data_IF_679117752666
#
_entry.id   IF_679117752666
#
_cell.length_a   1.000
_cell.length_b   1.000
_cell.length_c   1.000
_cell.angle_alpha   90.00
_cell.angle_beta   90.00
_cell.angle_gamma   90.00
#
_symmetry.space_group_name_H-M   'P 1'
#
loop_
_entity.id
_entity.type
_entity.pdbx_description
1 polymer ?
#
# COMPACT_ATOMS: atom_id res chain seq x y z
N UNK A 1 -21.79 16.23 -72.87
CA UNK A 1 -21.85 14.93 -72.37
C UNK A 1 -20.73 14.39 -71.18
N UNK A 2 -21.14 14.27 -70.23
CA UNK A 2 -20.33 13.47 -69.12
C UNK A 2 -19.45 13.33 -69.23
N UNK A 3 -18.17 13.10 -68.19
CA UNK A 3 -18.26 12.40 -66.93
C UNK A 3 -16.80 13.37 -66.84
N UNK A 4 -17.04 13.10 -64.87
CA UNK A 4 -16.43 13.73 -63.92
C UNK A 4 -15.47 12.36 -63.65
N UNK A 5 -14.14 12.82 -62.95
CA UNK A 5 -13.12 11.58 -62.11
C UNK A 5 -11.83 12.20 -61.89
N UNK A 6 -12.05 12.92 -60.85
CA UNK A 6 -11.43 12.72 -59.52
C UNK A 6 -10.28 11.77 -59.79
N UNK A 7 -8.64 12.59 -59.04
CA UNK A 7 -7.78 11.61 -58.58
C UNK A 7 -8.04 11.66 -57.32
N UNK A 8 -7.96 10.26 -57.15
CA UNK A 8 -7.97 9.59 -55.82
C UNK A 8 -6.29 9.38 -55.91
N UNK A 9 -5.46 10.10 -54.84
CA UNK A 9 -4.15 9.54 -54.48
C UNK A 9 -4.37 7.90 -53.11
N UNK A 10 -3.83 7.57 -54.01
CA UNK A 10 -3.80 6.11 -53.05
C UNK A 10 -2.15 6.20 -52.49
N UNK A 11 -2.29 6.51 -51.06
CA UNK A 11 -1.11 6.10 -50.48
C UNK A 11 -1.36 4.87 -49.53
N UNK A 12 -0.61 4.32 -50.03
CA UNK A 12 -0.68 3.06 -49.34
C UNK A 12 0.04 3.24 -47.89
N UNK A 13 -0.45 3.41 -47.02
CA UNK A 13 0.31 3.10 -45.24
C UNK A 13 0.71 1.91 -45.15
N UNK A 14 1.88 1.19 -45.26
CA UNK A 14 2.53 0.35 -45.13
C UNK A 14 3.18 0.20 -43.78
N UNK A 15 2.11 0.11 -42.87
CA UNK A 15 2.38 -0.11 -41.43
C UNK A 15 3.29 -1.57 -40.83
N UNK A 16 5.02 -1.18 -41.15
CA UNK A 16 5.57 -2.79 -40.67
C UNK A 16 5.55 -2.65 -39.10
N UNK A 17 4.83 -3.29 -38.64
CA UNK A 17 5.26 -3.73 -37.34
C UNK A 17 6.39 -4.21 -36.78
N UNK A 18 6.98 -3.53 -36.38
CA UNK A 18 8.44 -3.69 -35.84
C UNK A 18 7.88 -4.77 -33.89
N UNK A 19 7.85 -5.97 -34.31
CA UNK A 19 7.96 -7.35 -33.73
C UNK A 19 9.08 -6.87 -33.53
N UNK A 20 9.38 -6.36 -31.82
CA UNK A 20 10.52 -5.64 -30.83
C UNK A 20 11.05 -7.14 -30.55
N UNK A 21 11.57 -7.93 -31.40
CA UNK A 21 12.40 -9.22 -31.29
C UNK A 21 13.00 -8.87 -29.68
N UNK A 22 13.11 -9.84 -28.60
CA UNK A 22 13.59 -9.83 -27.38
C UNK A 22 15.09 -9.68 -27.90
N UNK A 23 15.82 -9.40 -27.25
CA UNK A 23 17.44 -8.85 -27.89
C UNK A 23 17.98 -9.51 -27.49
N UNK A 24 18.46 -10.78 -28.50
CA UNK A 24 19.32 -12.24 -28.13
C UNK A 24 20.41 -11.45 -27.04
N UNK A 25 20.51 -11.99 -25.93
CA UNK A 25 22.14 -11.68 -25.65
C UNK A 25 23.24 -11.85 -26.33
N UNK A 26 24.00 -11.11 -26.47
CA UNK A 26 25.10 -11.67 -27.24
C UNK A 26 26.40 -12.51 -26.27
N UNK A 27 26.73 -13.09 -27.07
CA UNK A 27 27.90 -13.95 -26.63
C UNK A 27 28.94 -13.50 -25.87
N UNK A 28 29.56 -13.82 -24.90
CA UNK A 28 30.84 -13.14 -23.90
C UNK A 28 32.22 -13.34 -24.59
N UNK A 29 32.60 -12.12 -24.75
CA UNK A 29 33.47 -11.72 -26.20
C UNK A 29 35.05 -12.98 -25.44
N UNK A 30 34.80 -14.12 -24.56
CA UNK A 30 35.82 -14.92 -23.95
C UNK A 30 35.32 -16.39 -24.02
N UNK A 31 33.82 -15.96 -24.90
CA UNK A 31 32.96 -17.53 -24.47
C UNK A 31 33.50 -18.04 -26.04
N UNK A 32 33.51 -19.30 -26.50
CA UNK A 32 34.15 -20.25 -27.43
C UNK A 32 32.73 -21.74 -27.41
N UNK A 33 31.35 -21.52 -28.07
CA UNK A 33 30.48 -22.31 -28.17
C UNK A 33 31.12 -23.38 -28.90
N UNK A 34 32.34 -23.41 -29.97
CA UNK A 34 32.35 -24.40 -30.67
C UNK A 34 33.25 -25.42 -30.47
N UNK A 35 33.38 -25.59 -29.11
CA UNK A 35 33.91 -26.36 -28.16
C UNK A 35 32.87 -27.71 -26.78
N UNK A 36 31.32 -26.93 -27.43
CA UNK A 36 30.64 -27.50 -26.15
C UNK A 36 30.12 -28.83 -26.37
N UNK A 37 30.80 -29.47 -25.52
CA UNK A 37 29.66 -31.28 -25.28
C UNK A 37 28.76 -31.48 -24.93
N UNK A 38 27.96 -30.00 -24.05
CA UNK A 38 26.42 -30.40 -23.49
C UNK A 38 25.59 -28.74 -23.62
N UNK A 39 24.72 -29.33 -24.25
CA UNK A 39 23.48 -28.01 -23.94
C UNK A 39 22.32 -28.80 -22.98
N UNK A 40 22.56 -28.24 -21.34
CA UNK A 40 21.19 -28.81 -21.04
C UNK A 40 19.82 -27.68 -21.12
N UNK A 41 18.90 -28.15 -21.05
CA UNK A 41 17.60 -27.32 -20.98
C UNK A 41 17.00 -27.41 -19.63
N UNK A 42 16.34 -26.08 -19.31
CA UNK A 42 15.71 -26.09 -17.97
C UNK A 42 16.21 -24.70 -17.68
N UNK A 43 15.62 -24.74 -16.63
CA UNK A 43 15.83 -23.51 -15.55
C UNK A 43 15.80 -23.23 -14.40
N UNK A 44 16.24 -21.99 -13.38
CA UNK A 44 15.12 -21.42 -12.49
C UNK A 44 13.71 -21.49 -12.59
N UNK A 45 12.97 -21.87 -11.98
CA UNK A 45 11.62 -21.60 -11.26
C UNK A 45 11.26 -21.04 -10.37
N UNK A 46 11.01 -19.93 -9.37
CA UNK A 46 11.10 -19.58 -7.95
C UNK A 46 9.45 -19.52 -7.84
N UNK A 47 9.13 -19.80 -6.62
CA UNK A 47 7.61 -19.64 -6.83
C UNK A 47 8.09 -19.16 -4.90
N UNK A 48 6.48 -18.66 -4.49
CA UNK A 48 7.14 -17.38 -3.62
C UNK A 48 5.43 -18.21 -2.72
N UNK A 49 5.65 -18.28 -1.34
CA UNK A 49 4.56 -18.51 -0.55
C UNK A 49 4.35 -17.74 0.56
N UNK A 50 3.59 -16.94 0.79
CA UNK A 50 3.41 -16.35 2.65
C UNK A 50 2.97 -17.15 3.40
N UNK A 51 3.68 -16.89 4.26
CA UNK A 51 3.83 -17.74 5.67
C UNK A 51 3.06 -16.87 7.01
N UNK A 52 1.82 -17.47 7.60
CA UNK A 52 1.45 -17.37 8.27
C UNK A 52 -0.02 -16.42 7.79
N UNK A 53 -0.81 -15.58 8.44
CA UNK A 53 -2.26 -14.82 8.31
C UNK A 53 -1.68 -14.07 7.01
N UNK A 54 -2.84 -13.96 6.73
CA UNK A 54 -2.69 -12.82 5.03
C UNK A 54 -4.01 -12.13 5.09
N UNK A 55 -4.62 -11.76 6.57
CA UNK A 55 -5.74 -10.91 6.47
C UNK A 55 -6.00 -9.87 8.34
N UNK A 56 -5.39 -8.99 7.66
CA UNK A 56 -5.16 -7.61 8.64
C UNK A 56 -6.17 -6.55 8.84
N UNK A 57 -6.35 -6.05 10.04
CA UNK A 57 -7.52 -4.56 9.90
C UNK A 57 -6.59 -3.43 9.17
N UNK A 58 -7.33 -1.99 9.18
CA UNK A 58 -6.78 -1.04 8.48
C UNK A 58 -6.14 -0.52 9.58
N UNK A 59 -5.27 0.60 9.06
CA UNK A 59 -3.99 0.88 9.71
C UNK A 59 -2.97 0.23 9.94
N UNK A 60 -3.01 -1.47 10.15
CA UNK A 60 -1.80 -2.07 10.53
C UNK A 60 -0.70 -1.58 10.00
N UNK A 61 0.77 -2.38 10.42
CA UNK A 61 1.94 -1.70 9.76
C UNK A 61 2.38 -3.56 10.35
N UNK A 62 2.46 -4.22 9.41
CA UNK A 62 2.89 -5.61 9.39
C UNK A 62 3.92 -6.18 8.40
N UNK A 63 4.65 -7.23 8.79
CA UNK A 63 5.64 -8.05 8.49
C UNK A 63 5.10 -8.98 7.65
N UNK A 64 5.29 -9.47 6.07
CA UNK A 64 5.05 -10.47 5.94
C UNK A 64 6.24 -11.26 5.79
N UNK A 65 6.21 -12.49 5.86
CA UNK A 65 7.23 -13.57 5.88
C UNK A 65 6.96 -14.37 4.47
N UNK A 66 7.80 -14.00 3.73
CA UNK A 66 7.71 -15.32 2.05
C UNK A 66 9.09 -16.15 1.86
N UNK A 67 8.17 -17.00 1.84
CA UNK A 67 9.10 -18.47 2.08
C UNK A 67 8.95 -18.88 0.49
N UNK A 68 10.56 -18.99 -0.05
CA UNK A 68 10.94 -18.92 -1.59
C UNK A 68 11.07 -20.40 -1.64
N UNK A 69 10.37 -20.76 -2.96
CA UNK A 69 11.47 -22.61 -3.27
C UNK A 69 11.65 -22.53 -4.67
N UNK A 70 12.89 -23.20 -5.29
CA UNK A 70 12.93 -23.12 -6.44
C UNK A 70 12.43 -24.61 -7.11
N UNK A 71 11.08 -24.38 -7.71
CA UNK A 71 10.75 -25.61 -8.81
C UNK A 71 11.45 -25.79 -9.98
N UNK A 72 12.63 -25.20 -10.34
CA UNK A 72 13.06 -25.03 -11.69
C UNK A 72 13.78 -26.85 -11.77
N UNK A 73 13.89 -27.18 -12.96
CA UNK A 73 14.37 -28.32 -13.40
C UNK A 73 14.80 -28.73 -14.77
N UNK A 74 15.68 -29.36 -14.75
CA UNK A 74 16.46 -29.79 -15.93
C UNK A 74 14.89 -30.66 -16.85
N UNK A 75 14.97 -29.59 -18.52
CA UNK A 75 13.52 -30.51 -18.90
C UNK A 75 14.55 -31.15 -20.12
N UNK A 76 15.71 -31.26 -20.41
CA UNK A 76 16.55 -32.35 -21.13
C UNK A 76 17.61 -31.99 -21.58
N UNK A 77 18.46 -33.05 -22.08
CA UNK A 77 19.95 -32.16 -22.81
C UNK A 77 20.39 -33.07 -23.80
N UNK A 78 21.31 -32.06 -24.54
CA UNK A 78 21.35 -32.34 -25.62
C UNK A 78 23.08 -33.03 -25.86
N UNK A 79 23.80 -33.65 -26.21
CA UNK A 79 25.16 -34.40 -26.56
C UNK A 79 25.30 -33.42 -28.01
N UNK A 80 26.04 -32.59 -28.10
CA UNK A 80 26.80 -31.60 -29.49
C UNK A 80 27.84 -32.06 -29.51
N UNK A 81 29.20 -32.35 -28.57
CA UNK A 81 30.32 -33.23 -29.17
C UNK A 81 30.45 -34.36 -27.96
N UNK A 82 30.64 -35.65 -28.86
CA UNK A 82 30.67 -37.32 -28.30
C UNK A 82 32.60 -37.28 -28.49
N UNK A 83 32.72 -37.75 -26.88
CA UNK A 83 34.94 -37.99 -26.69
C UNK A 83 35.19 -39.01 -27.60
N UNK A 84 36.14 -38.98 -28.77
CA UNK A 84 36.38 -39.65 -29.41
C UNK A 84 37.01 -41.20 -28.13
N UNK A 85 36.74 -42.26 -28.40
CA UNK A 85 36.98 -43.70 -27.41
C UNK A 85 38.32 -43.65 -27.70
N UNK A 86 39.21 -43.24 -26.33
CA UNK A 86 40.68 -43.68 -26.06
C UNK A 86 41.01 -42.33 -26.34
N UNK A 87 40.57 -40.98 -26.54
CA UNK A 87 40.57 -39.55 -25.82
C UNK A 87 40.49 -39.22 -24.36
N UNK A 88 40.88 -39.79 -23.23
CA UNK A 88 40.88 -39.39 -21.83
C UNK A 88 40.87 -38.12 -21.38
N UNK A 89 41.85 -37.26 -22.30
CA UNK A 89 41.66 -36.10 -21.98
C UNK A 89 39.67 -35.43 -22.50
N UNK A 90 39.62 -35.74 -23.80
CA UNK A 90 38.25 -35.35 -24.03
C UNK A 90 37.23 -35.83 -23.42
N UNK A 91 37.37 -37.05 -22.74
CA UNK A 91 36.23 -37.49 -21.84
C UNK A 91 35.99 -37.27 -20.51
N UNK A 92 37.11 -36.23 -19.67
CA UNK A 92 37.25 -36.01 -18.65
C UNK A 92 36.62 -34.31 -18.73
N UNK A 93 36.87 -33.77 -19.74
CA UNK A 93 36.68 -32.65 -20.07
C UNK A 93 34.81 -32.76 -20.58
N UNK A 94 34.49 -33.79 -21.22
CA UNK A 94 33.23 -34.19 -21.42
C UNK A 94 32.22 -34.45 -20.25
N UNK A 95 33.04 -35.13 -19.41
CA UNK A 95 32.32 -35.03 -17.73
C UNK A 95 32.36 -33.90 -17.04
N UNK A 96 33.46 -33.11 -16.94
CA UNK A 96 33.52 -32.15 -16.03
C UNK A 96 32.44 -31.02 -16.89
N UNK A 97 32.28 -30.42 -17.62
CA UNK A 97 30.92 -30.10 -18.12
C UNK A 97 29.89 -30.13 -17.72
N UNK A 98 29.63 -31.50 -18.15
CA UNK A 98 28.15 -32.04 -17.51
C UNK A 98 28.19 -31.83 -15.89
N UNK A 99 28.78 -31.97 -15.54
CA UNK A 99 29.26 -31.86 -13.89
C UNK A 99 28.49 -29.85 -13.33
N UNK A 100 29.12 -29.19 -14.42
CA UNK A 100 28.57 -28.12 -14.61
C UNK A 100 27.43 -27.15 -14.45
N UNK A 101 27.32 -28.44 -16.23
CA UNK A 101 25.82 -27.76 -17.16
C UNK A 101 24.38 -28.50 -15.99
N UNK A 102 24.49 -29.74 -15.42
CA UNK A 102 23.74 -29.77 -14.14
C UNK A 102 23.22 -28.71 -13.24
N UNK A 103 24.18 -27.76 -13.15
CA UNK A 103 23.75 -26.70 -12.27
C UNK A 103 22.96 -25.41 -12.56
N UNK A 104 22.89 -25.59 -13.99
CA UNK A 104 21.65 -24.48 -14.31
C UNK A 104 20.51 -24.07 -14.19
N UNK A 105 19.75 -24.99 -13.20
CA UNK A 105 18.63 -25.16 -12.42
C UNK A 105 18.69 -24.29 -10.96
N UNK A 106 19.64 -23.72 -10.96
CA UNK A 106 20.44 -23.18 -9.49
C UNK A 106 19.97 -21.54 -10.10
N UNK A 107 18.86 -20.89 -8.90
CA UNK A 107 18.77 -19.26 -8.86
C UNK A 107 19.83 -18.91 -7.70
N UNK A 108 20.78 -17.95 -8.70
CA UNK A 108 22.29 -17.14 -7.63
C UNK A 108 21.59 -16.20 -7.44
N UNK A 109 22.00 -15.10 -5.99
CA UNK A 109 21.88 -13.72 -5.71
C UNK A 109 20.28 -13.43 -6.11
N UNK A 110 19.14 -14.24 -5.67
CA UNK A 110 17.90 -13.55 -5.86
C UNK A 110 17.76 -12.27 -5.13
N UNK A 111 17.43 -11.43 -5.82
CA UNK A 111 17.07 -10.45 -5.27
C UNK A 111 15.17 -10.13 -5.08
N UNK A 112 14.45 -10.11 -4.02
CA UNK A 112 13.22 -9.63 -3.99
C UNK A 112 12.85 -8.63 -4.01
N UNK A 113 11.88 -7.69 -4.46
CA UNK A 113 11.36 -6.44 -4.56
C UNK A 113 9.76 -6.68 -4.69
N UNK A 114 9.46 -6.68 -3.47
CA UNK A 114 7.54 -6.36 -3.58
C UNK A 114 6.88 -5.09 -3.77
N UNK A 115 5.67 -4.82 -4.67
CA UNK A 115 5.49 -3.96 -4.70
C UNK A 115 4.01 -4.18 -4.78
N UNK A 116 3.42 -2.64 -4.33
CA UNK A 116 1.78 -2.52 -4.49
C UNK A 116 1.64 -1.37 -5.18
N UNK A 117 0.84 -1.47 -6.31
CA UNK A 117 -0.03 -0.97 -7.55
C UNK A 117 -0.91 0.14 -6.53
N UNK A 118 -1.56 -0.05 -6.20
CA UNK A 118 -2.80 -0.18 -4.97
C UNK A 118 -2.55 1.08 -3.69
N UNK A 119 -2.82 1.93 -4.34
CA UNK A 119 -2.00 3.48 -2.85
C UNK A 119 -2.43 2.85 -1.28
N UNK A 120 -3.55 1.97 -0.86
CA UNK A 120 -4.14 1.78 0.22
C UNK A 120 -3.38 0.80 0.73
N UNK A 121 -2.32 -0.17 0.49
CA UNK A 121 -1.50 -0.67 0.69
C UNK A 121 0.29 -0.35 0.27
N UNK A 122 0.85 0.37 1.86
CA UNK A 122 2.23 1.09 1.39
C UNK A 122 3.27 -0.23 1.96
N UNK A 123 4.05 -0.69 0.69
CA UNK A 123 5.06 -1.57 0.89
C UNK A 123 6.73 -0.02 1.80
N UNK A 124 6.80 -0.66 2.93
CA UNK A 124 7.68 0.46 3.18
C UNK A 124 9.10 -0.23 3.29
N UNK A 125 9.33 -1.32 3.10
CA UNK A 125 10.67 -2.09 3.20
C UNK A 125 11.20 -1.99 1.39
N UNK A 126 12.61 -1.94 1.07
CA UNK A 126 13.14 -2.05 0.26
C UNK A 126 13.18 -3.59 -0.23
N UNK A 127 14.22 -3.19 -1.72
CA UNK A 127 14.20 -5.46 -2.21
C UNK A 127 15.11 -6.10 -1.22
N UNK A 128 14.92 -6.75 -0.96
CA UNK A 128 15.42 -8.11 -0.22
C UNK A 128 16.10 -9.10 -0.25
N UNK A 129 17.45 -9.19 0.15
CA UNK A 129 18.41 -10.49 -0.67
C UNK A 129 17.42 -11.99 -0.24
N UNK A 130 17.30 -12.70 -1.29
CA UNK A 130 17.01 -14.12 -0.32
C UNK A 130 17.85 -14.80 -1.00
N UNK A 131 19.23 -14.76 -1.43
CA UNK A 131 20.03 -15.78 -1.53
C UNK A 131 20.55 -16.05 -2.44
N UNK A 132 21.02 -17.80 -2.50
CA UNK A 132 20.60 -18.69 -3.41
C UNK A 132 19.84 -20.29 -3.21
N UNK A 133 18.98 -20.73 -4.20
CA UNK A 133 18.63 -21.47 -4.40
C UNK A 133 18.49 -22.68 -5.17
N UNK A 134 19.15 -23.84 -4.88
CA UNK A 134 19.42 -24.99 -5.75
C UNK A 134 17.59 -25.66 -6.38
N UNK A 135 17.69 -26.37 -6.80
CA UNK A 135 16.54 -26.95 -7.74
C UNK A 135 15.58 -27.82 -6.26
N UNK A 136 14.91 -27.76 -5.79
CA UNK A 136 14.04 -28.73 -5.46
C UNK A 136 14.08 -28.00 -3.28
N UNK A 137 14.53 -27.09 -3.54
CA UNK A 137 15.27 -26.44 -2.26
C UNK A 137 14.59 -24.92 -1.67
N UNK A 138 13.86 -25.51 -0.48
CA UNK A 138 13.11 -23.51 0.34
C UNK A 138 14.18 -22.91 0.85
N UNK A 139 13.79 -21.83 0.47
CA UNK A 139 14.73 -21.18 1.59
C UNK A 139 15.13 -20.98 3.06
N UNK A 140 16.11 -20.72 3.00
CA UNK A 140 16.88 -20.79 4.99
C UNK A 140 15.96 -19.99 5.40
N UNK A 141 15.91 -19.23 5.35
CA UNK A 141 14.66 -18.11 6.27
C UNK A 141 13.98 -17.16 5.37
N UNK A 142 13.12 -17.45 5.93
CA UNK A 142 11.71 -16.45 4.84
C UNK A 142 12.19 -15.00 4.79
N UNK A 143 11.65 -14.46 3.67
CA UNK A 143 12.04 -13.39 3.07
C UNK A 143 11.11 -11.98 3.61
N UNK A 144 11.78 -10.83 3.90
CA UNK A 144 10.56 -10.30 4.94
C UNK A 144 9.95 -8.73 4.45
N UNK A 145 8.80 -8.57 4.29
CA UNK A 145 8.71 -7.07 3.80
C UNK A 145 7.78 -6.54 4.86
N UNK A 146 7.81 -5.06 5.29
CA UNK A 146 6.80 -4.79 6.05
C UNK A 146 5.85 -3.79 4.81
N UNK A 147 4.71 -3.93 5.05
CA UNK A 147 3.97 -3.19 4.70
C UNK A 147 2.88 -2.35 5.71
N UNK A 148 2.41 -1.23 5.12
CA UNK A 148 1.25 -0.28 6.26
C UNK A 148 -0.13 -0.37 5.09
N UNK A 149 -1.34 -0.89 5.24
CA UNK A 149 -2.76 -0.47 5.66
C UNK A 149 -2.88 0.52 5.97
N UNK A 150 -3.48 1.24 4.49
CA UNK A 150 -4.29 2.23 5.08
C UNK A 150 -5.20 2.48 5.98
N UNK A 151 -5.80 3.21 6.72
CA UNK A 151 -6.90 3.80 7.74
C UNK A 151 -7.98 3.43 7.35
N UNK A 152 -8.11 4.18 5.88
CA UNK A 152 -9.20 4.92 4.88
C UNK A 152 -9.29 3.31 3.87
N UNK A 153 -8.49 2.55 3.94
CA UNK A 153 -8.36 1.06 3.08
C UNK A 153 -9.94 0.21 3.00
N UNK A 154 -10.63 -0.14 1.98
CA UNK A 154 -11.93 -0.99 1.81
C UNK A 154 -11.57 -2.09 2.24
N UNK A 155 -12.75 -2.86 2.60
CA UNK A 155 -12.10 -4.37 3.00
C UNK A 155 -11.91 -5.24 1.54
N UNK A 156 -11.05 -5.98 1.63
CA UNK A 156 -10.80 -6.55 0.02
C UNK A 156 -9.83 -7.35 -0.14
N UNK A 157 -9.46 -7.68 -1.35
CA UNK A 157 -7.72 -8.65 -1.68
C UNK A 157 -7.34 -7.66 -2.22
N UNK A 158 -6.15 -7.53 -1.78
CA UNK A 158 -5.03 -6.68 -2.38
C UNK A 158 -3.84 -7.55 -2.99
N UNK A 159 -3.55 -7.43 -4.55
CA UNK A 159 -2.81 -8.07 -5.02
C UNK A 159 -1.13 -7.11 -4.66
N UNK A 160 -0.45 -7.95 -4.07
CA UNK A 160 1.27 -7.67 -3.98
C UNK A 160 2.09 -7.78 -5.29
N UNK A 161 2.75 -7.43 -5.83
CA UNK A 161 3.68 -7.86 -6.80
C UNK A 161 4.63 -8.52 -6.47
N UNK A 162 5.07 -9.22 -6.28
CA UNK A 162 6.83 -9.66 -5.90
C UNK A 162 7.76 -10.01 -7.35
N UNK A 163 8.50 -9.74 -7.25
CA UNK A 163 9.58 -8.99 -8.43
C UNK A 163 10.56 -10.11 -7.80
N UNK A 164 10.89 -10.93 -8.24
CA UNK A 164 12.30 -11.83 -7.83
C UNK A 164 13.36 -11.69 -9.55
N UNK A 165 14.66 -11.33 -9.13
CA UNK A 165 15.91 -10.72 -9.86
C UNK A 165 16.33 -11.64 -9.26
N UNK A 166 17.02 -12.50 -10.37
CA UNK A 166 18.72 -13.53 -10.32
C UNK A 166 19.29 -13.48 -11.52
N UNK A 167 20.50 -14.50 -10.92
CA UNK A 167 21.31 -15.18 -11.92
C UNK A 167 21.24 -15.90 -12.16
N UNK A 168 21.19 -16.95 -13.39
CA UNK A 168 21.13 -18.47 -13.32
C UNK A 168 22.43 -18.79 -14.62
N UNK A 169 23.04 -19.62 -14.39
CA UNK A 169 24.20 -20.52 -15.27
C UNK A 169 23.57 -20.82 -16.40
N UNK A 170 24.08 -20.29 -17.85
CA UNK A 170 23.17 -20.04 -18.98
C UNK A 170 23.94 -21.38 -20.44
N UNK A 171 25.21 -21.09 -19.85
CA UNK A 171 26.36 -22.12 -20.16
C UNK A 171 27.38 -22.27 -19.49
N UNK A 172 28.25 -23.28 -19.94
CA UNK A 172 29.41 -23.34 -19.49
C UNK A 172 30.19 -23.95 -20.62
N UNK A 173 31.57 -24.05 -20.53
CA UNK A 173 32.70 -23.93 -21.34
C UNK A 173 33.68 -24.59 -20.51
N UNK A 174 34.47 -25.68 -20.77
CA UNK A 174 35.83 -26.31 -20.24
C UNK A 174 36.47 -26.44 -20.91
N UNK A 175 38.01 -26.14 -20.73
CA UNK A 175 39.07 -26.84 -21.45
C UNK A 175 40.50 -26.81 -20.45
N UNK A 176 41.67 -27.59 -21.19
CA UNK A 176 42.79 -27.62 -20.30
C UNK A 176 43.49 -28.41 -21.78
N UNK A 177 45.26 -28.76 -21.14
CA UNK A 177 45.93 -28.98 -21.76
C UNK A 177 46.58 -30.78 -22.12
N UNK A 178 46.07 -31.30 -21.01
CA UNK A 178 47.15 -32.71 -21.41
C UNK A 178 46.31 -33.76 -19.95
N UNK A 179 45.80 -35.03 -20.84
CA UNK A 179 45.51 -35.61 -19.39
C UNK A 179 46.40 -36.41 -18.66
N UNK A 180 46.56 -36.21 -17.24
CA UNK A 180 47.81 -36.92 -16.27
C UNK A 180 47.20 -37.89 -15.92
N UNK A 181 47.32 -39.28 -16.23
CA UNK A 181 47.05 -40.99 -16.18
C UNK A 181 47.43 -41.02 -14.57
N UNK A 182 48.52 -40.05 -14.02
CA UNK A 182 49.06 -40.69 -12.13
C UNK A 182 47.42 -40.17 -11.65
N UNK A 183 47.34 -39.22 -12.00
CA UNK A 183 46.02 -38.74 -10.86
C UNK A 183 44.51 -38.53 -11.43
N UNK A 184 44.55 -39.08 -12.79
CA UNK A 184 43.23 -39.26 -13.85
C UNK A 184 42.63 -37.85 -13.67
N UNK A 185 43.49 -36.96 -14.02
CA UNK A 185 43.15 -35.40 -14.23
C UNK A 185 43.52 -34.50 -15.54
N UNK A 186 42.56 -33.75 -16.14
CA UNK A 186 43.65 -33.04 -17.28
C UNK A 186 43.70 -31.53 -16.75
N UNK A 187 44.94 -31.92 -16.87
CA UNK A 187 45.75 -30.39 -16.33
C UNK A 187 45.46 -29.09 -17.14
N UNK A 188 46.22 -28.10 -16.05
CA UNK A 188 45.37 -26.94 -16.81
C UNK A 188 44.29 -26.24 -17.41
N UNK A 189 43.12 -27.20 -16.44
CA UNK A 189 42.12 -27.40 -16.65
C UNK A 189 41.06 -26.07 -16.48
N UNK A 190 40.45 -25.48 -17.41
CA UNK A 190 39.58 -24.17 -17.30
C UNK A 190 38.35 -24.22 -17.51
N UNK A 191 37.60 -23.45 -16.31
CA UNK A 191 35.95 -23.13 -16.58
C UNK A 191 35.90 -22.30 -16.72
N UNK A 192 35.19 -21.61 -17.79
CA UNK A 192 34.01 -20.47 -18.31
C UNK A 192 32.66 -20.91 -18.16
N UNK A 193 32.10 -20.02 -17.36
CA UNK A 193 30.50 -20.12 -16.90
C UNK A 193 29.93 -18.73 -17.47
N UNK A 194 29.63 -18.88 -18.58
CA UNK A 194 28.20 -17.75 -18.40
C UNK A 194 27.20 -17.11 -17.98
N UNK A 195 26.76 -16.59 -17.14
CA UNK A 195 25.41 -15.93 -16.34
C UNK A 195 24.83 -15.04 -17.04
N UNK A 196 23.50 -15.57 -16.75
CA UNK A 196 22.36 -14.53 -17.82
C UNK A 196 21.64 -13.75 -16.44
N UNK A 197 20.91 -12.99 -16.61
CA UNK A 197 20.06 -11.86 -15.73
C UNK A 197 18.73 -13.02 -15.83
N UNK A 198 17.57 -13.07 -14.92
CA UNK A 198 16.10 -13.36 -15.34
C UNK A 198 15.29 -12.62 -14.05
N UNK A 199 14.57 -12.32 -14.48
CA UNK A 199 13.80 -11.70 -13.79
C UNK A 199 11.99 -12.81 -13.75
N UNK A 200 11.66 -12.92 -12.34
CA UNK A 200 9.93 -13.87 -12.62
C UNK A 200 9.07 -12.79 -11.66
N UNK A 201 8.46 -12.97 -11.83
CA UNK A 201 6.98 -12.06 -11.61
C UNK A 201 5.91 -13.09 -10.28
N UNK A 202 5.93 -12.78 -9.11
CA UNK A 202 4.60 -13.37 -8.53
C UNK A 202 3.94 -12.58 -8.14
N UNK A 203 2.28 -13.05 -7.41
CA UNK A 203 1.57 -12.86 -6.77
C UNK A 203 1.25 -12.64 -5.37
N UNK A 204 1.15 -12.15 -4.78
CA UNK A 204 0.71 -12.62 -3.43
C UNK A 204 -0.27 -11.51 -2.63
N UNK A 205 -1.28 -12.29 -2.39
CA UNK A 205 -2.80 -11.68 -1.67
C UNK A 205 -2.64 -11.49 -0.15
N UNK A 206 -2.93 -10.26 -0.03
CA UNK A 206 -2.90 -9.57 1.55
C UNK A 206 -4.71 -8.91 1.34
N UNK A 207 -5.38 -9.54 2.30
CA UNK A 207 -6.77 -8.89 2.82
C UNK A 207 -6.86 -8.03 3.95
N UNK A 208 -7.96 -7.16 3.68
CA UNK A 208 -8.12 -5.81 4.66
C UNK A 208 -9.39 -6.90 5.02
N UNK A 209 -9.70 -6.63 6.41
CA UNK A 209 -11.04 -7.60 7.32
C UNK A 209 -12.17 -6.38 7.12
N UNK A 210 -13.22 -6.92 6.68
CA UNK A 210 -14.08 -6.38 6.63
C UNK A 210 -14.88 -6.12 8.73
N UNK A 211 -15.02 -4.87 8.54
CA UNK A 211 -14.88 -3.83 10.36
C UNK A 211 -15.97 -2.81 9.86
N UNK A 212 -16.80 -2.54 10.98
CA UNK A 212 -17.38 -1.40 10.62
C UNK A 212 -16.44 -0.18 10.81
N UNK A 213 -16.55 0.96 9.89
CA UNK A 213 -15.51 1.98 9.73
C UNK A 213 -16.53 3.28 10.20
N UNK A 214 -16.27 4.35 10.91
CA UNK A 214 -17.02 5.79 11.37
C UNK A 214 -16.69 7.08 11.59
N UNK A 215 -17.45 7.69 10.52
CA UNK A 215 -17.02 9.07 9.90
C UNK A 215 -18.45 9.85 10.81
N UNK A 216 -17.77 11.19 10.88
CA UNK A 216 -18.74 12.42 11.41
C UNK A 216 -19.04 12.78 9.85
N UNK A 217 -20.62 12.95 9.76
CA UNK A 217 -21.40 13.38 8.32
C UNK A 217 -21.75 14.81 8.42
N UNK A 218 -22.09 14.91 9.80
CA UNK A 218 -22.66 16.12 9.75
C UNK A 218 -22.74 17.03 11.50
N UNK A 219 -22.74 18.15 11.34
CA UNK A 219 -22.13 18.37 12.81
C UNK A 219 -23.21 19.88 13.11
N UNK A 220 -24.15 20.07 13.68
CA UNK A 220 -25.34 21.04 14.06
C UNK A 220 -25.30 21.67 15.32
N UNK A 221 -25.46 22.74 16.11
CA UNK A 221 -25.44 23.41 17.12
C UNK A 221 -24.57 24.80 16.99
N UNK A 222 -25.15 25.63 17.86
CA UNK A 222 -24.15 26.52 18.12
C UNK A 222 -23.49 26.70 19.38
N UNK A 223 -22.27 26.78 19.41
CA UNK A 223 -21.27 27.27 21.14
C UNK A 223 -21.06 28.21 21.42
N UNK A 224 -21.06 28.92 22.83
CA UNK A 224 -21.00 30.44 22.95
C UNK A 224 -20.59 30.19 24.20
N UNK A 225 -19.37 31.10 24.47
CA UNK A 225 -18.79 31.20 25.98
C UNK A 225 -19.42 31.36 26.68
N UNK A 226 -19.65 31.26 27.84
CA UNK A 226 -19.75 31.15 29.30
C UNK A 226 -21.27 30.17 29.02
N UNK A 227 -22.13 30.13 27.87
CA UNK A 227 -23.49 29.78 27.74
C UNK A 227 -23.41 28.28 27.61
N UNK A 228 -22.50 28.08 26.52
CA UNK A 228 -22.67 26.81 26.26
C UNK A 228 -23.13 26.42 24.81
N UNK A 229 -23.97 25.22 24.60
CA UNK A 229 -24.81 24.83 23.51
C UNK A 229 -25.07 23.38 23.49
N UNK A 230 -26.21 22.66 22.61
CA UNK A 230 -25.99 21.54 22.12
C UNK A 230 -25.69 21.18 20.87
N UNK A 231 -24.76 20.19 20.84
CA UNK A 231 -24.34 19.51 19.63
C UNK A 231 -24.95 18.13 18.77
N UNK A 232 -25.63 18.39 18.06
CA UNK A 232 -26.12 16.85 17.28
C UNK A 232 -25.20 16.76 16.02
N UNK A 233 -24.61 15.49 16.43
CA UNK A 233 -23.74 15.19 15.62
C UNK A 233 -24.08 13.52 14.77
N UNK A 234 -24.36 13.50 14.08
CA UNK A 234 -24.58 12.38 13.27
C UNK A 234 -23.41 11.36 12.45
N UNK A 235 -23.68 10.09 13.16
CA UNK A 235 -22.41 9.27 12.71
C UNK A 235 -22.53 8.15 11.88
N UNK A 236 -21.82 8.10 10.74
CA UNK A 236 -22.10 6.98 9.89
C UNK A 236 -20.84 6.15 10.09
N UNK A 237 -21.68 4.80 9.97
CA UNK A 237 -20.83 3.12 9.81
C UNK A 237 -20.48 3.28 8.06
N UNK A 238 -19.02 4.01 7.69
CA UNK A 238 -19.15 3.55 6.28
C UNK A 238 -18.34 2.31 6.07
N UNK A 239 -18.04 1.36 7.21
CA UNK A 239 -17.33 0.25 7.15
C UNK A 239 -18.29 -0.79 5.91
N UNK A 240 -17.88 -2.14 5.83
CA UNK A 240 -18.61 -3.16 5.66
C UNK A 240 -19.39 -3.96 6.35
N UNK A 241 -19.38 -3.95 7.75
CA UNK A 241 -20.00 -4.65 8.70
C UNK A 241 -21.13 -4.04 9.58
N UNK A 242 -21.70 -4.68 10.29
CA UNK A 242 -22.93 -3.57 11.12
C UNK A 242 -21.95 -3.77 12.68
N UNK A 243 -22.16 -2.22 13.03
CA UNK A 243 -22.11 -2.33 14.31
C UNK A 243 -23.22 -2.44 15.35
N UNK A 244 -22.65 -2.97 16.51
CA UNK A 244 -24.38 -3.59 17.24
C UNK A 244 -24.18 -2.64 18.93
N UNK A 245 -25.49 -2.69 19.30
CA UNK A 245 -25.10 -1.81 20.45
C UNK A 245 -23.79 -0.43 20.50
N UNK A 246 -23.78 0.31 19.50
CA UNK A 246 -23.26 1.16 19.40
C UNK A 246 -23.03 2.28 20.41
N UNK A 247 -22.47 2.58 21.06
CA UNK A 247 -22.42 3.96 21.87
C UNK A 247 -21.28 4.38 21.46
N UNK A 248 -21.31 6.05 21.40
CA UNK A 248 -20.47 7.35 21.36
C UNK A 248 -19.93 7.18 22.60
N UNK A 249 -18.77 7.88 22.75
CA UNK A 249 -18.55 8.80 23.58
C UNK A 249 -17.65 10.15 23.42
N UNK A 250 -17.74 11.03 23.44
CA UNK A 250 -16.58 12.61 23.58
C UNK A 250 -16.14 12.58 24.39
N UNK A 251 -14.60 12.99 24.19
CA UNK A 251 -13.67 14.10 25.19
C UNK A 251 -13.49 15.14 24.53
N UNK A 252 -14.59 15.93 26.07
CA UNK A 252 -14.03 17.32 26.29
C UNK A 252 -13.44 17.60 27.00
N UNK A 253 -12.49 18.62 26.30
CA UNK A 253 -11.49 19.46 27.20
C UNK A 253 -11.19 21.11 26.85
N UNK A 254 -10.47 21.56 27.95
CA UNK A 254 -10.28 22.73 27.58
C UNK A 254 -10.30 23.67 26.13
N UNK A 255 -11.22 24.20 25.67
CA UNK A 255 -12.35 25.22 26.80
C UNK A 255 -13.71 24.93 27.12
N UNK A 256 -13.75 23.42 26.40
CA UNK A 256 -15.06 22.50 26.54
C UNK A 256 -14.97 21.60 27.60
N UNK A 257 -16.51 21.37 28.30
CA UNK A 257 -16.83 20.67 28.95
C UNK A 257 -18.14 20.25 29.18
N UNK A 258 -18.55 18.81 29.59
CA UNK A 258 -19.99 18.16 29.85
C UNK A 258 -19.87 17.36 30.83
N UNK A 259 -21.42 16.87 31.36
CA UNK A 259 -22.00 16.13 32.28
C UNK A 259 -22.54 15.02 31.69
N UNK A 260 -22.80 15.05 30.32
CA UNK A 260 -23.20 13.44 29.64
C UNK A 260 -22.33 13.48 28.39
N UNK A 261 -21.44 12.81 28.21
CA UNK A 261 -19.98 12.39 27.61
C UNK A 261 -20.89 11.59 26.67
N UNK A 262 -21.76 11.02 26.47
CA UNK A 262 -21.54 9.85 25.97
C UNK A 262 -23.33 9.56 25.23
N UNK A 263 -23.64 8.74 23.99
CA UNK A 263 -24.86 8.97 23.67
C UNK A 263 -24.90 7.38 23.33
N UNK A 264 -25.74 6.70 23.25
CA UNK A 264 -26.26 5.53 22.45
C UNK A 264 -26.42 5.39 21.02
N UNK A 265 -26.23 5.03 20.21
CA UNK A 265 -26.36 5.19 18.72
C UNK A 265 -27.24 3.87 17.91
N UNK A 266 -27.16 3.01 18.79
CA UNK A 266 -28.16 1.51 18.33
C UNK A 266 -27.03 0.53 17.69
N UNK A 267 -27.75 0.18 16.72
CA UNK A 267 -27.37 -0.57 15.84
C UNK A 267 -27.09 0.27 14.38
N UNK A 268 -25.87 -0.06 13.85
CA UNK A 268 -25.52 0.65 12.68
C UNK A 268 -25.35 0.08 11.68
N UNK A 269 -26.16 -0.12 10.66
CA UNK A 269 -25.78 -0.70 9.60
C UNK A 269 -24.72 -0.91 8.41
N UNK A 270 -23.95 -1.31 7.35
CA UNK A 270 -23.02 -0.48 6.57
C UNK A 270 -24.07 0.84 5.93
N UNK A 271 -23.57 1.90 6.05
CA UNK A 271 -24.12 2.76 5.34
C UNK A 271 -25.19 3.87 6.21
N UNK A 272 -25.71 3.03 7.37
CA UNK A 272 -26.54 3.53 8.26
C UNK A 272 -26.01 4.73 8.85
N UNK A 273 -26.68 6.06 9.35
CA UNK A 273 -26.67 6.87 10.23
C UNK A 273 -27.33 7.23 11.43
N UNK A 274 -26.66 7.65 12.51
CA UNK A 274 -27.82 8.12 14.06
C UNK A 274 -27.03 9.35 14.53
N UNK A 275 -27.75 10.36 15.15
CA UNK A 275 -27.52 11.40 16.00
C UNK A 275 -27.43 11.18 17.23
N UNK A 276 -26.29 11.52 17.77
CA UNK A 276 -25.72 11.67 19.43
C UNK A 276 -25.77 13.40 19.45
N UNK A 277 -26.23 13.12 20.35
CA UNK A 277 -26.59 15.08 20.99
C UNK A 277 -26.05 15.16 22.34
N UNK A 278 -25.12 15.97 22.33
CA UNK A 278 -24.08 16.38 23.25
C UNK A 278 -24.91 17.93 23.79
N UNK A 279 -24.44 17.83 25.21
CA UNK A 279 -24.79 19.31 25.96
C UNK A 279 -23.62 19.40 26.77
N UNK A 280 -22.94 20.98 25.76
CA UNK A 280 -21.45 21.08 25.98
C UNK A 280 -21.71 22.74 26.33
N UNK A 281 -20.72 22.54 28.07
CA UNK A 281 -20.56 23.79 28.69
C UNK A 281 -18.70 24.76 27.99
N UNK A 282 -19.13 25.72 27.54
CA UNK A 282 -17.81 26.22 27.06
C UNK A 282 -17.53 27.27 28.35
N UNK A 283 -15.60 27.55 28.47
CA UNK A 283 -15.33 28.02 29.15
C UNK A 283 -15.36 29.92 29.07
N UNK A 284 -16.18 30.72 30.00
CA UNK A 284 -15.95 32.37 29.82
C UNK A 284 -15.27 32.75 28.71
N UNK A 285 -13.91 32.44 28.89
CA UNK A 285 -12.55 32.98 28.31
C UNK A 285 -12.11 32.23 26.28
N UNK A 286 -12.85 31.61 26.43
CA UNK A 286 -13.36 30.58 24.75
C UNK A 286 -13.04 31.31 23.92
N UNK A 287 -12.33 31.40 23.18
CA UNK A 287 -12.01 32.36 21.82
C UNK A 287 -12.92 31.80 21.14
N UNK A 288 -13.92 32.76 20.34
CA UNK A 288 -14.64 32.63 19.41
C UNK A 288 -13.42 32.01 17.64
N UNK A 289 -13.57 30.77 17.39
CA UNK A 289 -13.04 29.46 16.58
C UNK A 289 -13.25 28.81 16.20
N UNK A 290 -12.73 27.86 15.12
CA UNK A 290 -13.02 26.26 14.99
C UNK A 290 -12.25 25.78 15.87
N UNK A 291 -13.08 24.53 16.63
CA UNK A 291 -12.37 23.71 17.50
C UNK A 291 -12.56 22.01 16.45
N UNK A 292 -11.66 21.39 17.45
CA UNK A 292 -12.12 19.80 16.95
C UNK A 292 -12.03 18.96 18.38
N UNK A 293 -13.29 18.16 18.31
CA UNK A 293 -13.41 17.38 19.43
C UNK A 293 -12.85 15.54 19.61
N UNK A 294 -12.31 14.93 20.10
CA UNK A 294 -12.24 13.45 19.64
C UNK A 294 -13.55 13.14 20.57
N UNK A 295 -13.77 11.79 19.28
CA UNK A 295 -14.92 11.25 20.06
C UNK A 295 -14.33 9.19 19.66
N UNK A 296 -14.92 8.02 20.31
CA UNK A 296 -14.91 6.75 20.04
C UNK A 296 -16.06 6.25 20.55
N UNK A 297 -16.13 5.16 19.53
CA UNK A 297 -17.45 4.44 19.37
C UNK A 297 -17.34 3.17 19.82
N UNK A 298 -17.95 2.67 20.90
CA UNK A 298 -18.17 1.73 21.96
C UNK A 298 -19.27 0.76 20.83
N UNK A 299 -18.50 -0.72 20.39
CA UNK A 299 -19.99 -1.33 19.96
C UNK A 299 -19.31 -3.00 19.65
N UNK A 300 -20.50 -3.85 19.38
CA UNK A 300 -20.07 -5.30 19.28
C UNK A 300 -20.24 -5.49 17.92
N UNK A 301 -18.98 -6.24 17.57
CA UNK A 301 -18.94 -6.51 16.14
C UNK A 301 -19.93 -7.98 16.00
N UNK A 302 -19.56 -8.14 14.82
CA UNK A 302 -20.26 -9.81 14.29
C UNK A 302 -20.45 -10.84 15.16
N UNK A 303 -18.99 -10.98 15.74
CA UNK A 303 -18.10 -12.15 16.27
C UNK A 303 -19.13 -11.98 17.74
N UNK A 304 -19.36 -11.25 18.23
CA UNK A 304 -20.12 -10.96 19.76
C UNK A 304 -18.76 -10.49 20.79
N UNK A 305 -18.09 -9.56 20.03
CA UNK A 305 -16.89 -9.13 20.97
C UNK A 305 -17.37 -7.15 20.77
N UNK A 306 -16.88 -7.19 22.44
CA UNK A 306 -16.31 -5.65 22.60
C UNK A 306 -15.34 -4.80 21.94
N UNK A 307 -15.77 -4.06 20.88
CA UNK A 307 -14.69 -3.28 20.37
C UNK A 307 -14.63 -1.57 20.31
N UNK A 308 -13.64 -0.72 20.47
CA UNK A 308 -13.58 0.53 20.16
C UNK A 308 -13.04 0.97 18.92
N UNK A 309 -14.02 1.78 18.42
CA UNK A 309 -12.95 2.28 17.00
C UNK A 309 -12.01 3.17 17.21
N UNK A 310 -11.75 3.54 16.07
CA UNK A 310 -10.82 4.45 16.00
C UNK A 310 -11.61 5.89 16.20
N UNK A 311 -10.30 6.64 16.74
CA UNK A 311 -11.01 7.94 17.31
C UNK A 311 -11.55 9.60 16.13
N UNK A 312 -13.21 9.83 15.66
CA UNK A 312 -13.48 10.14 15.08
C UNK A 312 -13.53 11.53 15.86
N UNK A 313 -13.47 12.48 14.68
CA UNK A 313 -13.44 13.95 14.60
C UNK A 313 -14.47 14.56 14.77
N UNK A 314 -14.93 15.39 15.37
CA UNK A 314 -16.01 16.05 15.90
C UNK A 314 -15.62 17.84 15.30
N UNK A 315 -15.62 18.26 14.50
CA UNK A 315 -15.48 19.98 13.80
C UNK A 315 -16.49 20.66 14.67
N UNK A 316 -15.88 21.55 15.09
CA UNK A 316 -17.11 22.23 15.84
C UNK A 316 -16.92 23.56 15.60
N UNK A 317 -17.74 24.80 16.28
CA UNK A 317 -17.20 26.19 15.89
C UNK A 317 -17.75 26.92 17.64
N UNK A 318 -16.64 27.85 17.75
CA UNK A 318 -17.24 28.50 19.30
C UNK A 318 -17.30 30.15 18.43
N UNK A 319 -19.02 30.70 18.39
CA UNK A 319 -19.29 31.19 18.24
C UNK A 319 -18.73 32.90 19.32
N UNK A 320 -18.74 33.87 18.64
CA UNK A 320 -19.29 35.19 19.66
C UNK A 320 -20.08 35.83 20.23
N UNK A 321 -19.40 35.52 21.84
CA UNK A 321 -21.00 36.16 22.42
C UNK A 321 -21.93 37.46 21.92
N UNK A 322 -23.15 36.89 21.86
CA UNK A 322 -23.84 38.19 21.61
C UNK A 322 -23.48 39.35 22.58
N UNK A 323 -23.10 40.58 22.36
CA UNK A 323 -23.29 41.69 23.08
C UNK A 323 -24.40 42.06 23.11
N UNK A 324 -25.11 41.60 24.15
CA UNK A 324 -26.47 42.19 25.13
C UNK A 324 -26.06 43.64 25.26
N UNK A 325 -26.32 44.70 25.22
CA UNK A 325 -26.39 45.66 25.17
C UNK A 325 -27.15 45.81 26.37
N UNK A 326 -26.73 46.86 27.61
CA UNK A 326 -27.47 47.11 28.65
C UNK A 326 -28.54 48.33 27.76
N UNK A 327 -30.07 47.43 28.62
CA UNK A 327 -30.89 48.71 28.56
C UNK A 327 -30.89 49.73 29.09
N UNK A 328 -30.30 49.89 29.48
CA UNK A 328 -29.92 51.77 30.11
C UNK A 328 -29.36 52.72 29.07
N UNK A 329 -28.45 52.01 28.36
CA UNK A 329 -27.91 52.88 27.08
C UNK A 329 -29.07 53.31 26.40
N UNK A 330 -30.65 52.52 25.83
CA UNK A 330 -31.70 52.99 25.42
C UNK A 330 -32.68 54.08 26.27
N UNK A 331 -32.15 53.84 27.25
CA UNK A 331 -33.20 54.70 28.17
C UNK A 331 -32.80 55.78 28.67
N UNK A 332 -31.16 56.23 28.42
CA UNK A 332 -30.43 57.31 28.71
C UNK A 332 -30.77 58.43 27.71
N UNK A 333 -30.76 57.95 26.50
CA UNK A 333 -30.58 58.28 25.24
C UNK A 333 -31.65 59.26 25.15
N UNK A 334 -32.89 58.35 25.74
CA UNK A 334 -34.51 59.56 25.34
C UNK A 334 -34.21 60.40 26.15
N UNK A 335 -33.91 59.91 27.65
CA UNK A 335 -34.08 60.50 28.96
C UNK A 335 -33.36 62.14 28.73
N UNK A 336 -32.17 61.88 28.25
CA UNK A 336 -31.67 63.11 27.28
C UNK A 336 -32.58 63.89 26.55
N UNK A 337 -32.73 63.52 25.66
CA UNK A 337 -33.44 64.28 24.14
C UNK A 337 -34.81 64.94 25.81
N UNK A 338 -35.27 64.32 26.03
CA UNK A 338 -36.36 64.90 26.83
C UNK A 338 -35.86 66.22 27.85
N UNK A 339 -35.09 65.86 28.29
CA UNK A 339 -34.60 66.70 29.37
C UNK A 339 -34.02 68.13 28.70
N UNK A 340 -33.36 67.68 27.40
CA UNK A 340 -33.13 69.12 26.35
C UNK A 340 -33.67 69.81 25.93
N UNK A 341 -35.56 69.02 25.43
CA UNK A 341 -36.53 69.44 24.79
C UNK A 341 -37.25 70.38 25.84
N UNK A 342 -37.21 70.39 27.05
CA UNK A 342 -37.72 70.70 28.49
C UNK A 342 -37.35 71.91 28.92
N UNK A 343 -35.57 71.84 28.36
CA UNK A 343 -35.08 73.22 29.15
C UNK A 343 -35.21 73.98 27.39
N UNK A 344 -35.22 73.88 26.29
CA UNK A 344 -35.76 74.91 25.39
C UNK A 344 -36.94 74.96 25.24
N UNK A 345 -37.89 74.37 25.91
CA UNK A 345 -39.20 75.14 26.15
C UNK A 345 -38.99 75.68 27.39
N UNK A 346 -38.14 75.54 28.52
CA UNK A 346 -38.05 76.46 29.50
C UNK A 346 -37.67 77.78 29.38
N UNK A 347 -36.50 78.08 28.42
CA UNK A 347 -35.57 79.09 28.28
C UNK A 347 -36.47 79.73 27.19
N UNK A 348 -37.23 79.32 26.45
CA UNK A 348 -38.17 80.02 25.35
C UNK A 348 -39.61 81.21 26.52
N UNK A 349 -39.55 80.26 27.11
CA UNK A 349 -40.76 81.24 28.52
C UNK A 349 -39.89 82.34 28.93
N UNK A 350 -38.89 82.54 29.33
CA UNK A 350 -37.92 83.21 30.14
C UNK A 350 -37.55 84.72 29.23
N UNK A 351 -38.21 84.32 27.93
CA UNK A 351 -38.09 85.89 26.94
C UNK A 351 -38.87 86.14 26.43
N UNK A 352 -40.17 86.27 26.94
CA UNK A 352 -41.45 86.76 26.66
C UNK A 352 -41.93 87.60 28.22
#
# INVERSE_FOLDING_TARGET
MNKKGIFAAATVLLILGLAALPAQAALPENFDISSNYYTVYGGPDLSATLLGDNEYSRGDTVTLNIEMMNKGAISGFKSEDEADIGDYEDQVLQQTEMQYEAQTVTAIGILATLKSDDPNIKVKSGSQEAGTLKQGKDSSSPTKFTIEINKNASAGTYPLTLELSYKYQNNVQVGGDEYDSTTGLVTNHEVGIWYENKTQTQTLEVKVKKEPYFEVTEVKGDLYPEEGGMLYVTYKNTGEEPAKDATVRVSAGDPFSTTDDQAYLGTLNPGESSVAVFDMDVDEDATPKPYSLNSEILYEDTDGHDQTSDSVKINTEVLSAEKSLPGYQIGAGIGFMALAACFVLYRKRQQE
#
